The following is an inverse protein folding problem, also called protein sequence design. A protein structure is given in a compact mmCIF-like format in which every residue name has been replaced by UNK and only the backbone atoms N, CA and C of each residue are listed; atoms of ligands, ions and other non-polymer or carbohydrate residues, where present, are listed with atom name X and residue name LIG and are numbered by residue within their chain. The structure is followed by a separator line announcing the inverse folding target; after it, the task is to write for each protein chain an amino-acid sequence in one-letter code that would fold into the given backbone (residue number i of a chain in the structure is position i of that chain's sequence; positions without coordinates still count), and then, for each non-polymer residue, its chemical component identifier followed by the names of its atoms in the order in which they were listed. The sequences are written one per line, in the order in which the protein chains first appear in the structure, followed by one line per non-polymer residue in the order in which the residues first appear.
data_IF_356490477518
#
_entry.id   IF_356490477518
#
_cell.length_a   1.000
_cell.length_b   1.000
_cell.length_c   1.000
_cell.angle_alpha   90.00
_cell.angle_beta   90.00
_cell.angle_gamma   90.00
#
_symmetry.space_group_name_H-M   'P 1'
#
loop_
_entity.id
_entity.type
_entity.pdbx_description
1 polymer ?
#
# COMPACT_ATOMS: atom_id res chain seq x y z
N UNK A 1 8.89 4.08 8.66
CA UNK A 1 10.07 2.78 9.34
C UNK A 1 11.16 3.41 10.22
N UNK A 2 11.34 3.61 11.26
CA UNK A 2 12.45 3.92 12.49
C UNK A 2 13.53 3.03 12.61
N UNK A 3 13.39 2.16 11.90
CA UNK A 3 14.87 0.97 12.24
C UNK A 3 15.62 1.24 11.31
N UNK A 4 14.45 1.27 9.62
CA UNK A 4 15.24 1.43 8.38
C UNK A 4 15.65 2.88 8.33
N UNK A 5 15.27 3.92 8.90
CA UNK A 5 15.19 5.44 8.81
C UNK A 5 14.54 5.92 7.44
N UNK A 6 13.39 5.50 7.47
CA UNK A 6 12.59 5.57 6.49
C UNK A 6 11.11 6.39 5.90
N UNK A 7 11.17 7.32 5.26
CA UNK A 7 9.55 8.19 5.26
C UNK A 7 9.70 7.67 3.56
N UNK A 8 7.96 7.39 3.76
CA UNK A 8 7.53 7.45 2.21
C UNK A 8 6.30 7.96 2.01
N UNK A 9 6.78 9.23 1.22
CA UNK A 9 4.88 9.90 0.72
C UNK A 9 4.62 9.73 -0.80
N UNK A 10 3.63 9.98 -0.78
CA UNK A 10 2.71 9.46 -2.26
C UNK A 10 2.22 10.98 -2.74
N UNK A 11 3.09 11.92 -2.00
CA UNK A 11 2.68 13.71 -2.95
C UNK A 11 3.14 13.56 -4.24
N UNK A 12 1.98 14.13 -4.55
CA UNK A 12 2.46 14.27 -6.21
C UNK A 12 3.56 15.20 -6.62
N UNK A 13 4.64 15.01 -7.10
CA UNK A 13 6.24 15.58 -7.19
C UNK A 13 6.09 17.00 -8.37
N UNK A 14 4.60 16.61 -9.02
CA UNK A 14 4.68 17.84 -9.77
C UNK A 14 4.33 19.09 -9.05
N UNK A 15 3.01 18.79 -8.21
CA UNK A 15 2.23 19.49 -7.66
C UNK A 15 3.11 20.44 -6.49
N UNK A 16 4.09 19.43 -5.67
CA UNK A 16 5.40 19.88 -5.12
C UNK A 16 6.36 20.87 -5.49
N UNK A 17 6.90 20.38 -6.82
CA UNK A 17 7.58 21.28 -7.18
C UNK A 17 7.03 22.75 -7.32
N UNK A 18 5.75 22.51 -8.34
CA UNK A 18 5.17 23.91 -8.71
C UNK A 18 4.77 24.83 -7.54
N UNK A 19 4.22 24.42 -5.67
CA UNK A 19 3.43 25.06 -5.12
C UNK A 19 4.53 25.15 -4.06
N UNK A 20 5.35 24.08 -3.78
CA UNK A 20 6.32 24.67 -2.74
C UNK A 20 7.21 25.63 -3.15
N UNK A 21 7.63 26.63 -1.39
CA UNK A 21 8.76 27.58 -1.87
C UNK A 21 10.17 26.95 -2.29
N UNK A 22 10.68 27.29 -3.12
CA UNK A 22 12.06 27.23 -3.73
C UNK A 22 13.00 28.06 -3.30
N UNK A 23 14.27 27.57 -2.85
CA UNK A 23 14.29 25.72 -2.93
C UNK A 23 13.77 25.35 -1.49
N UNK A 24 13.51 24.42 -1.35
CA UNK A 24 12.59 23.29 -0.21
C UNK A 24 13.40 23.06 0.37
N UNK A 25 13.42 23.84 1.67
CA UNK A 25 13.98 23.28 3.16
C UNK A 25 13.39 22.81 4.41
N UNK A 26 12.08 22.50 3.81
CA UNK A 26 11.21 21.67 4.63
C UNK A 26 10.09 21.21 4.28
N UNK A 27 9.15 19.93 4.70
CA UNK A 27 8.47 19.42 4.16
C UNK A 27 7.71 18.91 5.88
N UNK A 28 6.22 18.99 5.70
CA UNK A 28 5.41 18.67 6.67
C UNK A 28 4.54 17.54 5.93
N UNK A 29 4.97 16.62 6.98
CA UNK A 29 4.43 15.55 6.14
C UNK A 29 3.24 15.01 8.10
N UNK A 30 3.38 13.80 8.34
CA UNK A 30 2.89 13.71 9.84
C UNK A 30 3.53 14.35 10.87
N UNK A 31 4.51 15.23 10.61
CA UNK A 31 5.03 15.70 11.41
C UNK A 31 6.30 16.45 10.56
N UNK A 32 7.01 17.68 11.18
CA UNK A 32 7.88 18.68 10.61
C UNK A 32 8.89 18.31 9.87
N UNK A 33 9.63 17.99 9.06
CA UNK A 33 10.78 17.57 8.44
C UNK A 33 11.62 18.54 7.58
N UNK A 34 12.81 18.71 8.22
CA UNK A 34 14.12 19.57 7.40
C UNK A 34 14.92 18.55 6.76
N UNK A 35 14.87 19.14 5.44
CA UNK A 35 16.07 18.44 4.12
C UNK A 35 17.53 19.12 4.83
N UNK A 36 18.17 18.07 4.61
CA UNK A 36 19.61 18.20 5.20
C UNK A 36 20.36 19.10 4.37
N UNK A 37 19.89 19.06 3.24
CA UNK A 37 20.31 20.28 1.95
C UNK A 37 19.05 20.59 1.44
N UNK A 38 19.72 22.10 0.97
CA UNK A 38 17.69 22.83 -0.32
C UNK A 38 17.59 22.12 -0.78
N UNK A 39 16.77 21.85 -1.26
CA UNK A 39 16.19 21.21 -2.44
C UNK A 39 15.70 22.06 -3.44
N UNK A 40 15.67 22.17 -4.58
CA UNK A 40 14.91 22.82 -5.81
C UNK A 40 14.26 22.08 -6.41
N UNK A 41 13.94 20.76 -6.95
CA UNK A 41 13.27 19.66 -7.34
C UNK A 41 13.64 18.81 -6.58
N UNK A 42 12.19 18.03 -6.39
CA UNK A 42 12.05 16.42 -5.70
C UNK A 42 11.61 15.78 -6.65
N UNK A 43 11.62 14.50 -6.99
CA UNK A 43 11.52 13.12 -7.65
C UNK A 43 11.48 12.24 -7.36
N UNK A 44 10.33 11.36 -7.91
CA UNK A 44 10.21 10.25 -7.50
C UNK A 44 11.14 9.02 -7.93
N UNK A 45 11.03 8.53 -6.85
CA UNK A 45 12.49 7.30 -6.51
C UNK A 45 13.56 7.95 -5.97
N UNK A 46 13.76 8.99 -5.85
CA UNK A 46 15.24 9.56 -5.36
C UNK A 46 15.09 9.63 -4.25
N UNK A 47 16.21 9.20 -3.58
CA UNK A 47 16.40 9.46 -1.96
C UNK A 47 16.74 10.80 -1.90
N UNK A 48 16.39 11.51 -0.13
CA UNK A 48 16.17 12.37 -0.17
C UNK A 48 16.57 12.90 1.80
N UNK A 49 17.39 13.31 2.33
CA UNK A 49 17.78 13.46 3.82
C UNK A 49 17.05 14.54 4.28
N UNK A 50 16.40 13.91 5.44
CA UNK A 50 16.07 14.55 5.83
C UNK A 50 15.75 14.53 8.09
N UNK A 51 15.85 15.72 8.54
CA UNK A 51 16.21 15.27 9.99
C UNK A 51 14.61 15.98 10.39
N UNK A 52 14.64 14.84 11.22
CA UNK A 52 13.29 14.50 12.18
C UNK A 52 13.43 14.71 13.49
N UNK A 53 12.77 16.16 14.01
CA UNK A 53 13.06 16.61 15.42
C UNK A 53 12.70 15.72 16.53
N UNK A 54 11.39 14.98 16.31
CA UNK A 54 11.20 13.95 17.21
C UNK A 54 11.55 12.72 17.80
N UNK A 55 12.55 12.42 16.22
CA UNK A 55 13.57 11.53 16.75
C UNK A 55 15.06 11.86 16.75
N UNK A 56 15.19 13.22 16.78
CA UNK A 56 16.34 13.65 16.83
C UNK A 56 17.65 12.98 15.89
N UNK A 57 16.99 12.41 14.73
CA UNK A 57 17.41 11.73 13.54
C UNK A 57 17.85 12.02 12.00
N UNK A 58 18.77 11.83 11.57
CA UNK A 58 18.26 12.09 9.44
C UNK A 58 17.66 11.04 8.83
N UNK A 59 16.79 10.81 8.36
CA UNK A 59 16.09 10.03 7.84
C UNK A 59 16.36 9.83 6.37
N UNK A 60 15.91 9.10 5.35
CA UNK A 60 16.33 8.83 3.91
C UNK A 60 14.20 9.01 3.49
N UNK A 61 13.92 10.39 3.08
CA UNK A 61 12.58 10.00 2.35
C UNK A 61 12.55 10.09 0.73
N UNK A 62 11.83 9.32 0.43
CA UNK A 62 11.15 8.97 -1.20
C UNK A 62 10.13 9.37 -1.14
N UNK A 63 9.66 9.75 -2.46
CA UNK A 63 8.27 9.95 -2.97
C UNK A 63 8.30 8.85 -4.07
N UNK A 64 6.89 8.28 -3.70
CA UNK A 64 6.59 7.17 -4.33
C UNK A 64 5.27 7.32 -5.30
N UNK A 65 5.09 6.66 -6.45
CA UNK A 65 4.31 7.10 -7.32
C UNK A 65 2.88 5.74 -6.75
N UNK A 66 3.46 4.81 -5.56
CA UNK A 66 1.93 4.02 -5.23
C UNK A 66 1.34 4.25 -4.22
N UNK A 67 0.27 3.71 -3.79
CA UNK A 67 -0.37 3.92 -3.10
C UNK A 67 0.48 3.68 -1.67
N UNK A 68 0.28 4.13 -0.69
CA UNK A 68 0.41 3.33 0.96
C UNK A 68 -0.28 2.65 1.84
N UNK A 69 -0.42 1.99 2.43
CA UNK A 69 -0.89 0.69 3.07
C UNK A 69 -0.21 0.83 3.78
N UNK A 70 -0.85 1.23 5.13
CA UNK A 70 -0.43 0.90 6.71
C UNK A 70 -1.47 0.18 7.44
N UNK A 71 -1.39 -0.80 7.90
CA UNK A 71 -1.61 -2.16 8.80
C UNK A 71 -0.98 -2.18 10.36
N UNK A 72 -2.01 -1.94 11.37
CA UNK A 72 -1.24 -2.11 12.57
C UNK A 72 -2.34 -2.93 13.72
N UNK A 73 -1.37 -3.58 14.38
CA UNK A 73 -2.10 -4.75 15.08
C UNK A 73 -0.88 -4.98 16.22
N UNK A 74 -1.93 -5.57 17.27
CA UNK A 74 -0.88 -5.86 18.79
C UNK A 74 -1.02 -7.15 18.67
N UNK A 75 -1.62 -7.55 17.45
CA UNK A 75 -1.50 -9.38 17.78
C UNK A 75 -0.34 -9.96 16.22
N UNK A 76 -0.13 -11.09 16.72
CA UNK A 76 1.02 -11.87 15.74
C UNK A 76 -0.26 -12.24 15.06
N UNK A 77 0.49 -12.03 13.24
CA UNK A 77 -0.78 -12.74 12.22
C UNK A 77 -0.23 -13.89 12.17
N UNK A 78 -1.11 -15.08 11.75
CA UNK A 78 -1.14 -16.33 11.93
C UNK A 78 -1.98 -16.96 10.53
N UNK A 79 -1.85 -18.27 9.88
CA UNK A 79 -2.54 -18.63 9.16
C UNK A 79 -3.91 -18.76 9.08
N UNK A 80 -4.35 -18.95 10.32
CA UNK A 80 -5.78 -18.88 11.29
C UNK A 80 -6.18 -18.58 12.20
N UNK A 81 -6.68 -18.20 13.40
CA UNK A 81 -7.69 -17.02 12.28
C UNK A 81 -7.44 -16.08 12.01
N UNK A 82 -8.23 -15.30 11.42
CA UNK A 82 -8.48 -13.77 11.43
C UNK A 82 -7.65 -13.48 13.01
N UNK A 83 -6.68 -12.22 12.83
CA UNK A 83 -6.73 -11.35 14.38
C UNK A 83 -6.96 -10.36 13.53
N UNK A 84 -7.45 -9.18 14.13
CA UNK A 84 -7.87 -8.06 14.30
C UNK A 84 -6.81 -7.23 14.13
N UNK A 85 -7.32 -6.14 13.35
CA UNK A 85 -6.03 -5.06 13.34
C UNK A 85 -6.83 -3.46 12.44
N UNK A 86 -5.99 -2.93 12.28
CA UNK A 86 -6.28 -1.74 12.04
C UNK A 86 -5.68 -1.04 10.25
N UNK A 87 -6.75 -0.96 9.45
CA UNK A 87 -6.29 -0.45 8.15
C UNK A 87 -5.98 0.36 7.55
N UNK A 88 -5.20 1.21 7.11
CA UNK A 88 -5.38 2.80 6.26
C UNK A 88 -4.51 2.79 5.25
N UNK A 89 -5.26 3.50 4.29
CA UNK A 89 -4.32 4.06 3.03
C UNK A 89 -4.41 4.84 2.62
N UNK A 90 -3.51 5.41 2.07
CA UNK A 90 -3.74 6.85 1.07
C UNK A 90 -3.09 6.76 -0.46
N UNK A 91 -4.52 6.88 -0.98
CA UNK A 91 -4.52 6.58 -2.37
C UNK A 91 -3.58 7.64 -3.01
N UNK A 92 -3.29 7.56 -4.07
CA UNK A 92 -2.17 8.71 -4.94
C UNK A 92 -2.93 10.00 -5.32
N UNK A 93 -4.80 10.22 -5.51
CA UNK A 93 -5.08 11.15 -5.41
C UNK A 93 -5.31 11.37 -3.96
N UNK A 94 -4.34 10.88 -2.93
CA UNK A 94 -4.69 11.46 -1.61
C UNK A 94 -5.67 11.34 -0.84
N UNK A 95 -6.97 10.41 -1.33
CA UNK A 95 -8.12 10.10 -0.62
C UNK A 95 -7.36 8.89 0.34
N UNK A 96 -8.27 9.03 1.45
CA UNK A 96 -8.05 8.17 2.69
C UNK A 96 -9.14 7.25 2.82
N UNK A 97 -8.84 5.64 2.78
CA UNK A 97 -9.63 5.14 3.55
C UNK A 97 -9.15 4.02 4.56
N UNK A 98 -10.01 4.20 6.01
CA UNK A 98 -9.87 3.17 7.31
C UNK A 98 -10.80 2.53 7.54
N UNK A 99 -10.21 1.24 8.19
CA UNK A 99 -11.25 0.17 8.71
C UNK A 99 -10.41 -0.74 9.59
N UNK A 100 -11.49 -1.02 10.25
CA UNK A 100 -11.32 -2.54 10.76
C UNK A 100 -11.17 -3.91 10.11
N UNK A 101 -10.02 -4.63 10.43
CA UNK A 101 -9.89 -5.31 9.20
C UNK A 101 -9.77 -6.46 10.51
N UNK A 102 -10.17 -8.16 9.97
CA UNK A 102 -9.49 -9.41 9.96
C UNK A 102 -7.88 -9.29 9.15
N UNK A 103 -6.80 -9.79 9.77
CA UNK A 103 -6.16 -10.21 8.67
C UNK A 103 -5.02 -11.36 9.25
N UNK A 104 -4.77 -11.88 7.70
CA UNK A 104 -4.39 -13.46 8.35
C UNK A 104 -3.38 -13.67 7.24
N UNK A 105 -2.10 -14.52 7.70
CA UNK A 105 -1.13 -15.22 6.78
C UNK A 105 -2.04 -16.09 5.50
N UNK A 106 -1.83 -15.74 4.24
CA UNK A 106 -2.14 -17.06 3.16
C UNK A 106 -1.23 -17.79 2.41
N UNK A 107 -1.85 -18.80 2.04
CA UNK A 107 -1.14 -19.47 0.75
C UNK A 107 -0.71 -21.02 1.42
N UNK A 108 -0.21 -22.15 1.05
CA UNK A 108 0.57 -23.12 1.34
C UNK A 108 1.68 -22.94 1.32
N UNK A 109 2.45 -23.43 0.51
CA UNK A 109 4.11 -23.34 0.19
C UNK A 109 5.03 -22.11 0.86
N UNK A 110 3.78 -21.16 0.17
CA UNK A 110 4.25 -19.77 -0.19
C UNK A 110 4.38 -19.18 1.60
N UNK A 111 3.83 -20.00 2.58
CA UNK A 111 4.09 -19.70 4.08
C UNK A 111 5.11 -19.77 4.31
N UNK A 112 6.36 -20.92 3.78
CA UNK A 112 7.56 -20.57 4.67
C UNK A 112 8.53 -19.32 3.52
N UNK A 113 8.06 -18.77 2.58
CA UNK A 113 9.02 -17.94 2.63
C UNK A 113 8.79 -16.35 3.57
N UNK A 114 10.41 -15.86 3.45
CA UNK A 114 10.20 -14.70 4.27
C UNK A 114 9.16 -13.63 4.34
N UNK A 115 8.91 -13.39 3.60
CA UNK A 115 8.04 -12.22 2.91
C UNK A 115 6.83 -12.76 2.78
N UNK A 116 5.56 -13.06 3.85
CA UNK A 116 4.25 -13.31 3.86
C UNK A 116 3.35 -12.71 3.05
N UNK A 117 2.40 -13.53 1.91
CA UNK A 117 1.26 -13.07 1.52
C UNK A 117 0.09 -13.14 2.74
N UNK A 118 -0.69 -12.23 2.60
CA UNK A 118 -1.88 -11.75 3.83
C UNK A 118 -3.18 -11.80 2.96
N UNK A 119 -4.13 -11.92 3.11
CA UNK A 119 -5.54 -11.87 3.54
C UNK A 119 -6.58 -10.80 4.61
N UNK A 120 -7.22 -10.25 4.14
CA UNK A 120 -7.77 -9.40 4.82
C UNK A 120 -9.23 -9.23 4.36
N UNK A 121 -10.22 -9.31 5.30
CA UNK A 121 -11.51 -9.10 5.65
C UNK A 121 -11.99 -7.80 6.30
N UNK A 122 -12.74 -6.98 5.60
CA UNK A 122 -12.90 -5.68 6.15
C UNK A 122 -14.35 -5.48 7.00
N UNK A 123 -14.43 -4.87 8.00
CA UNK A 123 -14.95 -5.52 9.62
C UNK A 123 -15.61 -3.72 9.45
N UNK A 124 -17.07 -4.05 9.89
CA UNK A 124 -17.86 -2.86 10.59
C UNK A 124 -17.18 -2.16 11.62
N UNK A 125 -16.79 -3.08 12.62
CA UNK A 125 -15.98 -2.87 13.70
C UNK A 125 -14.89 -3.54 13.94
N UNK A 126 -14.39 -3.02 15.70
CA UNK A 126 -13.44 -3.99 15.97
C UNK A 126 -13.93 -5.72 16.43
N UNK A 127 -15.32 -6.31 16.86
CA UNK A 127 -15.14 -6.98 16.77
C UNK A 127 -15.45 -8.45 15.57
N UNK A 128 -15.40 -7.86 14.52
CA UNK A 128 -15.32 -8.83 13.40
C UNK A 128 -16.83 -9.68 12.87
N UNK A 129 -17.85 -8.96 13.83
CA UNK A 129 -19.13 -9.80 13.97
C UNK A 129 -19.72 -9.66 12.60
N UNK A 130 -19.72 -9.05 11.83
CA UNK A 130 -20.09 -8.05 10.65
C UNK A 130 -19.05 -7.66 9.54
N UNK A 131 -19.01 -8.16 8.22
CA UNK A 131 -18.25 -7.20 7.39
C UNK A 131 -18.96 -6.41 6.30
N UNK A 132 -17.70 -5.52 5.80
CA UNK A 132 -18.26 -4.68 5.01
C UNK A 132 -17.56 -4.22 3.67
N UNK A 133 -18.71 -4.13 2.67
CA UNK A 133 -18.13 -4.03 1.61
C UNK A 133 -16.85 -2.51 1.26
N UNK A 134 -15.74 -2.54 0.95
CA UNK A 134 -14.68 -1.52 0.50
C UNK A 134 -14.14 -1.68 -0.46
N UNK A 135 -14.60 0.10 -1.44
CA UNK A 135 -13.99 0.03 -2.25
C UNK A 135 -12.62 0.76 -2.49
N UNK A 136 -11.33 0.09 -3.20
CA UNK A 136 -10.24 0.36 -3.84
C UNK A 136 -9.66 0.57 -4.57
N UNK A 137 -8.81 1.80 -4.82
CA UNK A 137 -8.13 1.81 -5.97
C UNK A 137 -8.98 1.04 -7.45
N UNK A 138 -9.95 1.48 -7.39
CA UNK A 138 -10.66 1.35 -8.26
C UNK A 138 -10.71 -0.01 -8.72
N UNK A 139 -10.47 -1.15 -7.86
CA UNK A 139 -10.84 -2.38 -7.61
C UNK A 139 -11.99 -2.86 -8.01
N UNK A 140 -12.62 -3.69 -7.91
CA UNK A 140 -13.61 -4.02 -7.04
C UNK A 140 -14.30 -3.92 -5.82
N UNK A 141 -15.44 -3.58 -5.56
CA UNK A 141 -15.85 -3.67 -4.24
C UNK A 141 -15.97 -5.20 -3.53
N UNK A 142 -15.66 -5.19 -2.30
CA UNK A 142 -15.72 -6.19 -1.58
C UNK A 142 -15.29 -6.16 -0.46
N UNK A 143 -15.66 -7.19 0.77
CA UNK A 143 -14.94 -7.42 1.79
C UNK A 143 -13.65 -7.94 1.97
N UNK A 144 -13.23 -8.98 0.59
CA UNK A 144 -12.08 -9.68 0.96
C UNK A 144 -11.00 -8.56 -0.07
N UNK A 145 -9.77 -8.53 0.48
CA UNK A 145 -8.35 -8.12 0.11
C UNK A 145 -7.34 -8.99 0.00
N UNK A 146 -6.40 -9.39 -0.67
CA UNK A 146 -5.54 -10.12 -1.30
C UNK A 146 -4.20 -9.67 -1.23
N UNK A 147 -3.04 -9.41 -0.04
CA UNK A 147 -2.26 -8.73 -0.70
C UNK A 147 -1.12 -9.58 -1.00
N UNK A 148 -0.41 -9.97 -2.24
CA UNK A 148 0.46 -10.93 -2.28
C UNK A 148 2.06 -10.26 -2.34
N UNK A 149 2.30 -11.01 -1.55
CA UNK A 149 3.75 -10.45 -1.18
C UNK A 149 4.49 -10.60 -2.71
N UNK A 150 4.87 -11.48 -3.50
CA UNK A 150 5.21 -11.83 -4.84
C UNK A 150 7.24 -12.31 -4.41
N UNK A 151 7.30 -12.78 -3.35
CA UNK A 151 8.55 -12.83 -2.72
C UNK A 151 9.44 -13.62 -3.85
N UNK A 152 9.32 -14.60 -4.31
CA UNK A 152 9.58 -15.77 -5.44
C UNK A 152 9.54 -15.32 -6.52
N UNK A 153 9.38 -13.86 -6.82
CA UNK A 153 9.26 -13.47 -7.94
C UNK A 153 10.28 -12.19 -8.51
N UNK A 154 11.75 -11.89 -8.45
CA UNK A 154 12.14 -10.36 -8.29
C UNK A 154 12.12 -9.32 -9.14
N UNK A 155 11.37 -9.34 -10.24
CA UNK A 155 10.84 -7.96 -10.95
C UNK A 155 9.35 -7.87 -9.95
N UNK A 156 8.60 -8.72 -9.56
CA UNK A 156 7.39 -8.86 -8.88
C UNK A 156 6.09 -8.28 -10.07
N UNK A 157 6.10 -8.37 -11.45
CA UNK A 157 5.36 -8.08 -12.36
C UNK A 157 4.67 -9.21 -13.23
N UNK A 158 5.09 -10.56 -12.73
CA UNK A 158 4.96 -11.54 -13.52
C UNK A 158 3.37 -11.75 -13.83
N UNK A 159 3.08 -12.14 -12.54
CA UNK A 159 1.45 -11.90 -12.22
C UNK A 159 0.38 -10.85 -12.22
N UNK A 160 0.63 -9.70 -12.42
CA UNK A 160 0.29 -8.63 -13.09
C UNK A 160 0.45 -8.46 -14.26
N UNK A 161 1.66 -8.85 -14.97
CA UNK A 161 0.97 -8.60 -16.38
C UNK A 161 0.15 -9.79 -16.95
N UNK A 162 0.20 -10.75 -16.12
CA UNK A 162 -0.50 -11.98 -17.42
C UNK A 162 -1.79 -11.73 -16.89
N UNK A 163 -2.34 -11.05 -15.86
CA UNK A 163 -4.00 -11.10 -15.43
C UNK A 163 -4.22 -9.61 -16.48
N UNK A 164 -3.52 -8.16 -16.67
CA UNK A 164 -3.16 -7.56 -17.75
C UNK A 164 -3.56 -7.80 -18.63
N UNK A 165 -2.59 -9.10 -19.28
CA UNK A 165 -2.69 -9.63 -21.22
C UNK A 165 -4.25 -9.63 -20.92
N UNK A 166 -4.69 -11.18 -19.98
CA UNK A 166 -6.04 -12.15 -20.03
C UNK A 166 -7.12 -10.50 -20.19
N UNK A 167 -7.15 -9.62 -19.01
CA UNK A 167 -8.21 -8.91 -19.12
C UNK A 167 -7.99 -7.89 -20.78
N UNK A 168 -7.05 -7.81 -21.11
CA UNK A 168 -6.95 -7.00 -22.48
C UNK A 168 -7.34 -7.83 -23.83
N UNK A 169 -7.73 -9.61 -23.90
CA UNK A 169 -7.51 -10.68 -24.43
C UNK A 169 -8.64 -11.09 -24.65
N UNK A 170 -9.48 -11.26 -23.10
CA UNK A 170 -10.82 -12.18 -22.91
C UNK A 170 -11.95 -11.36 -22.70
N UNK A 171 -12.70 -11.63 -23.84
CA UNK A 171 -14.40 -11.23 -23.19
C UNK A 171 -14.90 -12.25 -22.64
N UNK A 172 -16.12 -11.88 -21.62
CA UNK A 172 -17.39 -12.67 -21.38
C UNK A 172 -18.01 -12.58 -22.31
N UNK A 173 -18.64 -13.98 -22.74
CA UNK A 173 -19.66 -14.25 -24.26
C UNK A 173 -20.63 -13.95 -23.69
N UNK A 174 -21.35 -13.74 -22.53
CA UNK A 174 -22.93 -13.22 -21.47
C UNK A 174 -22.38 -11.94 -20.99
N UNK A 175 -21.25 -11.01 -21.15
CA UNK A 175 -21.55 -9.70 -20.90
C UNK A 175 -22.51 -8.93 -21.01
N UNK A 176 -23.37 -9.23 -22.42
CA UNK A 176 -24.60 -8.73 -23.02
C UNK A 176 -25.66 -8.53 -21.57
N UNK A 177 -25.66 -9.92 -20.96
CA UNK A 177 -26.37 -10.06 -19.68
C UNK A 177 -26.41 -9.70 -18.48
N UNK A 178 -25.01 -9.56 -18.55
CA UNK A 178 -24.56 -9.35 -17.14
C UNK A 178 -23.14 -8.40 -17.42
N UNK A 179 -23.69 -7.23 -16.88
CA UNK A 179 -22.89 -5.73 -17.89
C UNK A 179 -21.50 -5.63 -16.48
N UNK A 180 -21.65 -6.00 -15.28
CA UNK A 180 -21.12 -6.14 -14.41
C UNK A 180 -19.95 -7.04 -14.28
N UNK A 181 -20.22 -8.36 -14.74
CA UNK A 181 -19.37 -9.60 -14.78
C UNK A 181 -17.88 -9.24 -15.06
N UNK A 182 -17.00 -9.48 -14.37
CA UNK A 182 -15.58 -9.46 -14.48
C UNK A 182 -15.20 -10.77 -15.11
N UNK A 183 -13.84 -10.55 -15.85
CA UNK A 183 -13.71 -11.47 -16.75
C UNK A 183 -12.40 -11.76 -16.33
N UNK A 184 -11.52 -11.43 -15.19
CA UNK A 184 -10.25 -11.83 -14.16
C UNK A 184 -9.89 -10.71 -13.54
N UNK A 185 -9.09 -10.77 -12.62
CA UNK A 185 -8.80 -10.53 -11.45
C UNK A 185 -7.38 -8.60 -12.38
N UNK A 186 -8.36 -7.90 -11.30
CA UNK A 186 -7.72 -6.30 -11.54
C UNK A 186 -6.35 -6.49 -10.33
N UNK A 187 -5.35 -6.04 -10.72
CA UNK A 187 -3.96 -5.78 -9.48
C UNK A 187 -3.45 -4.75 -9.68
N UNK A 188 -3.56 -3.87 -8.37
CA UNK A 188 -2.35 -2.57 -8.18
C UNK A 188 -1.32 -2.77 -7.24
N UNK A 189 -0.62 -2.18 -7.35
CA UNK A 189 0.58 -2.31 -6.57
C UNK A 189 0.41 -1.17 -5.05
N UNK A 190 1.25 -1.18 -4.10
CA UNK A 190 0.72 -0.23 -3.01
C UNK A 190 2.04 -0.67 -2.24
N UNK A 191 2.86 -0.11 -1.59
CA UNK A 191 3.53 0.13 -0.36
C UNK A 191 3.24 -0.56 1.02
N UNK A 192 3.22 -1.18 1.41
CA UNK A 192 2.94 -1.75 3.00
C UNK A 192 4.11 -1.31 3.64
N UNK A 193 3.45 -0.94 4.77
CA UNK A 193 3.70 -0.67 6.17
C UNK A 193 3.05 -1.67 7.52
N UNK A 194 3.53 -2.56 7.88
CA UNK A 194 3.45 -3.29 9.04
C UNK A 194 3.42 -2.89 10.62
N UNK A 195 2.24 -2.32 11.32
CA UNK A 195 3.04 -2.04 12.63
C UNK A 195 4.19 -1.04 12.40
N UNK A 196 4.37 0.18 11.55
CA UNK A 196 5.76 0.92 11.17
C UNK A 196 6.85 0.55 10.59
N UNK A 197 6.74 -0.83 10.57
CA UNK A 197 8.10 -1.67 9.91
C UNK A 197 7.16 -1.92 8.37
N UNK A 198 8.71 -0.85 7.07
CA UNK A 198 8.37 -0.91 5.68
C UNK A 198 8.52 -2.68 5.54
N UNK A 199 7.17 -2.95 4.67
CA UNK A 199 7.36 -4.93 4.21
C UNK A 199 7.47 -4.97 2.51
N UNK A 200 7.95 -3.28 2.47
CA UNK A 200 8.09 -3.40 0.75
C UNK A 200 6.76 -2.93 -0.54
N UNK A 201 7.06 -3.24 -1.83
CA UNK A 201 6.05 -3.25 -2.59
C UNK A 201 4.81 -4.80 -2.62
N UNK A 202 3.62 -4.47 -2.31
CA UNK A 202 2.70 -5.42 -2.15
C UNK A 202 1.99 -5.78 -3.67
N UNK A 203 1.04 -6.73 -4.19
CA UNK A 203 0.17 -6.39 -4.94
C UNK A 203 -1.17 -6.72 -4.38
N UNK A 204 -1.90 -5.85 -4.63
CA UNK A 204 -3.84 -5.53 -4.34
C UNK A 204 -3.98 -6.12 -5.06
#
# INVERSE_FOLDING_TARGET
DVNLKLVLTNLDVTWVNATWTNPKTHIFLNEPCTFSTPIHQVEAGKPYDVFIQSYNSVFTLYFTELPILSISTPYEIVDEPYVQAHFRMIETNQAIVSSFIGIQIRGGWTQTLPKKSMEIEFWTDSTGAETQDVSLLGLRTDDDLNLQAMYNEPLRIRSKTNNDLWLSMHRIQYQQSEPDAMNGIRMKYAELFLNHEYQGVYCV
#
